data_IF_038040785558
#
_entry.id   IF_038040785558
#
_cell.length_a   1.000
_cell.length_b   1.000
_cell.length_c   1.000
_cell.angle_alpha   90.00
_cell.angle_beta   90.00
_cell.angle_gamma   90.00
#
_symmetry.space_group_name_H-M   'P 1'
#
loop_
_entity.id
_entity.type
_entity.pdbx_description
1 polymer ?
#
# COMPACT_ATOMS: atom_id res chain seq x y z
N UNK A 1 19.93 82.45 59.84
CA UNK A 1 19.39 81.83 60.53
C UNK A 1 19.21 80.69 59.46
N UNK A 2 19.91 79.88 59.60
CA UNK A 2 19.64 78.31 58.18
C UNK A 2 19.32 77.52 59.04
N UNK A 3 18.32 76.72 58.73
CA UNK A 3 18.35 75.40 58.88
C UNK A 3 18.19 74.47 58.00
N UNK A 4 19.48 73.39 57.93
CA UNK A 4 19.85 72.33 56.82
C UNK A 4 18.86 71.37 56.90
N UNK A 5 18.50 70.56 55.32
CA UNK A 5 18.23 69.51 55.30
C UNK A 5 19.15 69.05 54.35
N UNK A 6 20.41 68.53 54.55
CA UNK A 6 21.48 67.89 53.69
C UNK A 6 21.45 66.52 53.90
N UNK A 7 20.90 65.47 53.19
CA UNK A 7 21.19 64.29 53.18
C UNK A 7 20.00 63.64 51.79
N UNK A 8 20.59 63.67 50.92
CA UNK A 8 19.73 62.79 49.59
C UNK A 8 20.88 62.13 48.41
N UNK A 9 22.07 62.32 48.93
CA UNK A 9 23.29 62.15 47.97
C UNK A 9 24.09 60.65 48.49
N UNK A 10 23.51 60.32 49.56
CA UNK A 10 24.70 59.17 49.61
C UNK A 10 23.66 57.40 49.73
N UNK A 11 22.24 57.62 49.34
CA UNK A 11 21.70 56.82 49.11
C UNK A 11 21.04 55.91 47.74
N UNK A 12 21.61 57.29 46.73
CA UNK A 12 21.64 56.51 44.92
C UNK A 12 23.08 56.04 44.90
N UNK A 13 23.59 55.71 45.84
CA UNK A 13 25.49 55.85 45.60
C UNK A 13 24.75 53.94 45.81
N UNK A 14 23.73 53.62 46.77
CA UNK A 14 23.41 52.34 47.14
C UNK A 14 22.90 51.87 46.20
N UNK A 15 21.78 52.16 45.60
CA UNK A 15 21.32 51.14 44.38
C UNK A 15 22.38 51.47 43.13
N UNK A 16 22.93 52.04 42.74
CA UNK A 16 23.62 51.66 41.54
C UNK A 16 25.14 50.55 41.66
N UNK A 17 25.18 50.61 43.16
CA UNK A 17 26.28 49.39 43.46
C UNK A 17 25.33 48.25 43.43
N UNK A 18 23.94 47.96 43.85
CA UNK A 18 23.48 47.22 44.10
C UNK A 18 22.78 46.10 42.49
N UNK A 19 22.90 47.27 41.59
CA UNK A 19 22.47 47.19 40.29
C UNK A 19 23.63 46.54 39.11
N UNK A 20 24.80 46.08 40.14
CA UNK A 20 26.07 45.83 39.27
C UNK A 20 26.03 44.47 39.21
N UNK A 21 25.00 43.15 40.78
CA UNK A 21 25.90 42.15 40.52
C UNK A 21 24.32 41.54 40.45
N UNK A 22 23.60 41.24 38.71
CA UNK A 22 22.46 40.38 38.56
C UNK A 22 22.67 41.05 36.79
N UNK A 23 24.11 41.02 36.18
CA UNK A 23 24.25 41.23 34.42
C UNK A 23 24.89 39.86 34.33
N UNK A 24 24.21 38.74 35.22
CA UNK A 24 23.98 37.63 34.68
C UNK A 24 22.76 36.44 34.43
N UNK A 25 22.21 37.78 33.22
CA UNK A 25 21.18 36.58 32.05
C UNK A 25 21.89 35.93 31.29
N UNK A 26 22.72 35.17 31.58
CA UNK A 26 23.36 34.23 30.38
C UNK A 26 22.36 33.37 30.84
N UNK A 27 21.73 33.21 29.66
CA UNK A 27 21.09 32.29 28.87
C UNK A 27 20.76 30.56 30.24
N UNK A 28 19.75 31.34 30.73
CA UNK A 28 19.46 30.54 32.22
C UNK A 28 18.88 29.21 31.32
N UNK A 29 20.01 27.93 31.48
CA UNK A 29 20.31 26.59 30.71
C UNK A 29 18.86 25.95 31.08
N UNK A 30 17.68 25.63 30.43
CA UNK A 30 16.29 25.14 30.67
C UNK A 30 16.47 23.47 30.78
N UNK A 31 17.09 22.99 31.61
CA UNK A 31 16.97 21.44 32.09
C UNK A 31 15.79 20.64 31.75
N UNK A 32 14.46 21.43 32.53
CA UNK A 32 12.88 20.45 32.22
C UNK A 32 12.63 20.66 30.80
N UNK A 33 12.36 21.83 30.17
CA UNK A 33 12.08 21.93 28.90
C UNK A 33 13.24 20.71 27.81
N UNK A 34 14.77 21.04 27.82
CA UNK A 34 15.48 19.89 27.78
C UNK A 34 14.68 18.33 27.46
N UNK A 35 15.11 17.73 28.46
CA UNK A 35 14.53 16.96 28.92
C UNK A 35 13.24 16.33 28.37
N UNK A 36 11.97 17.20 28.98
CA UNK A 36 10.82 16.79 28.52
C UNK A 36 10.89 17.20 26.53
N UNK A 37 11.51 17.92 25.49
CA UNK A 37 11.10 17.77 24.65
C UNK A 37 12.27 16.44 23.86
N UNK A 38 13.33 16.21 24.49
CA UNK A 38 14.11 14.96 24.05
C UNK A 38 13.55 13.61 24.23
N UNK A 39 12.88 13.66 25.51
CA UNK A 39 12.24 12.35 25.60
C UNK A 39 10.58 12.03 24.99
N UNK A 40 10.27 13.47 24.69
CA UNK A 40 9.32 13.51 23.45
C UNK A 40 9.45 13.12 21.92
N UNK A 41 10.82 13.47 21.69
CA UNK A 41 11.17 13.46 20.36
C UNK A 41 11.33 12.02 20.25
N UNK A 42 11.96 11.07 21.14
CA UNK A 42 12.26 9.72 21.26
C UNK A 42 11.44 8.88 20.93
N UNK A 43 10.36 9.43 21.59
CA UNK A 43 8.96 8.39 21.70
C UNK A 43 7.91 9.09 20.65
N UNK A 44 7.84 10.15 20.23
CA UNK A 44 6.39 10.67 19.36
C UNK A 44 7.54 10.74 18.03
N UNK A 45 8.46 11.07 17.77
CA UNK A 45 9.17 11.58 16.45
C UNK A 45 9.70 10.15 15.79
N UNK A 46 10.44 9.68 17.08
CA UNK A 46 11.27 8.29 16.24
C UNK A 46 10.55 6.98 16.83
N UNK A 47 10.54 7.13 17.36
CA UNK A 47 9.41 6.09 18.22
C UNK A 47 8.31 5.13 17.10
N UNK A 48 7.13 6.47 17.53
CA UNK A 48 6.07 6.51 16.51
C UNK A 48 6.04 6.90 15.36
N UNK A 49 6.55 7.96 14.84
CA UNK A 49 7.02 8.30 13.56
C UNK A 49 8.12 7.23 13.00
N UNK A 50 9.24 7.57 13.43
CA UNK A 50 9.91 7.00 12.33
C UNK A 50 10.10 5.33 12.29
N UNK A 51 9.85 5.08 13.87
CA UNK A 51 9.87 3.26 13.69
C UNK A 51 8.44 2.52 13.38
N UNK A 52 7.32 2.92 14.10
CA UNK A 52 5.91 2.30 13.79
C UNK A 52 5.39 2.33 12.33
N UNK A 53 5.22 3.97 11.99
CA UNK A 53 4.46 4.01 11.00
C UNK A 53 5.73 3.86 9.68
N UNK A 54 7.39 4.17 9.79
CA UNK A 54 8.01 4.28 8.75
C UNK A 54 8.42 2.73 8.62
N UNK A 55 7.89 1.43 9.83
CA UNK A 55 8.18 0.32 9.45
C UNK A 55 7.04 -0.39 8.70
N UNK A 56 5.55 0.66 9.18
CA UNK A 56 4.07 -0.06 8.52
C UNK A 56 4.67 0.40 6.89
N UNK A 57 5.44 1.83 6.57
CA UNK A 57 5.22 2.12 4.85
C UNK A 57 6.80 1.01 4.39
N UNK A 58 7.85 0.51 4.96
CA UNK A 58 8.83 -0.73 4.76
C UNK A 58 7.76 -1.52 4.18
N UNK A 59 6.76 -2.20 5.24
CA UNK A 59 6.38 -3.50 5.38
C UNK A 59 5.84 -3.40 4.09
N UNK A 60 4.83 -2.18 3.71
CA UNK A 60 4.10 -2.24 2.68
C UNK A 60 4.91 -2.05 1.11
N UNK A 61 6.18 -1.73 1.25
CA UNK A 61 6.98 -1.74 0.24
C UNK A 61 7.39 -2.98 0.15
N UNK A 62 7.65 -4.03 0.80
CA UNK A 62 7.91 -5.75 0.87
C UNK A 62 6.48 -6.60 0.24
N UNK A 63 5.50 -6.14 0.78
CA UNK A 63 4.05 -6.65 0.02
C UNK A 63 4.13 -6.12 -1.62
N UNK A 64 4.32 -5.06 -1.49
CA UNK A 64 4.31 -4.30 -3.18
C UNK A 64 5.73 -5.46 -4.13
N UNK A 65 6.83 -4.90 -3.48
CA UNK A 65 7.79 -6.29 -4.28
C UNK A 65 7.09 -7.81 -4.40
N UNK A 66 6.69 -8.05 -3.36
CA UNK A 66 6.28 -9.56 -3.42
C UNK A 66 4.88 -9.55 -4.48
N UNK A 67 4.24 -8.83 -5.21
CA UNK A 67 3.38 -8.81 -6.11
C UNK A 67 2.00 -9.49 -5.66
N UNK A 68 2.25 -9.35 -4.76
CA UNK A 68 0.23 -10.25 -4.45
C UNK A 68 -0.88 -9.22 -4.36
N UNK A 69 -0.70 -7.35 -4.13
CA UNK A 69 -1.62 -6.46 -4.35
C UNK A 69 -2.93 -6.63 -5.47
N UNK A 70 -4.10 -7.01 -5.77
CA UNK A 70 -4.90 -6.92 -7.06
C UNK A 70 -4.72 -5.24 -6.93
N UNK A 71 -3.93 -5.10 -8.11
CA UNK A 71 -3.54 -3.58 -8.84
C UNK A 71 -4.74 -4.55 -10.46
N UNK A 72 -4.67 -5.63 -10.74
CA UNK A 72 -5.70 -5.86 -11.97
C UNK A 72 -6.91 -6.06 -11.98
N UNK A 73 -7.61 -5.39 -12.88
CA UNK A 73 -9.31 -5.55 -12.66
C UNK A 73 -9.21 -6.90 -13.28
N UNK A 74 -8.98 -7.59 -14.25
CA UNK A 74 -8.93 -9.17 -14.93
C UNK A 74 -8.84 -10.42 -13.61
N UNK A 75 -8.01 -9.73 -12.76
CA UNK A 75 -7.95 -11.04 -11.33
C UNK A 75 -8.58 -10.64 -9.77
N UNK A 76 -8.09 -11.70 -9.29
CA UNK A 76 -8.81 -11.97 -8.18
C UNK A 76 -8.43 -10.76 -7.13
N UNK A 77 -9.15 -10.06 -6.27
CA UNK A 77 -10.24 -10.18 -5.81
C UNK A 77 -11.71 -10.16 -6.71
N UNK A 78 -11.52 -9.67 -8.17
CA UNK A 78 -12.01 -8.94 -9.13
C UNK A 78 -13.02 -9.59 -9.92
N UNK A 79 -12.39 -11.06 -9.87
CA UNK A 79 -12.53 -12.39 -10.81
C UNK A 79 -12.29 -13.29 -10.44
N UNK A 80 -12.53 -14.90 -11.13
CA UNK A 80 -12.05 -15.86 -10.62
C UNK A 80 -11.04 -16.25 -10.93
N UNK A 81 -9.86 -15.52 -11.46
CA UNK A 81 -8.38 -15.91 -11.96
C UNK A 81 -7.88 -15.17 -11.26
N UNK A 82 -6.98 -16.62 -10.55
CA UNK A 82 -6.08 -15.89 -9.61
C UNK A 82 -4.58 -15.47 -10.01
N UNK A 83 -4.02 -14.63 -9.36
CA UNK A 83 -2.82 -13.91 -9.95
C UNK A 83 -1.94 -15.11 -10.17
N UNK A 84 -1.11 -15.44 -10.86
CA UNK A 84 -0.03 -16.34 -10.55
C UNK A 84 1.30 -15.14 -9.79
N UNK A 85 1.45 -15.42 -8.72
CA UNK A 85 2.49 -15.01 -8.03
C UNK A 85 2.94 -15.90 -7.44
N UNK A 86 4.24 -16.70 -7.77
CA UNK A 86 5.01 -18.18 -7.29
C UNK A 86 5.57 -17.60 -5.64
N UNK A 87 5.99 -18.12 -5.15
CA UNK A 87 6.51 -18.11 -3.99
C UNK A 87 7.75 -17.34 -4.38
N UNK A 88 7.77 -15.74 -3.98
CA UNK A 88 8.95 -14.81 -4.08
C UNK A 88 9.91 -14.46 -3.06
N UNK A 89 11.16 -15.06 -3.29
CA UNK A 89 11.58 -14.84 -1.25
C UNK A 89 11.98 -13.68 -2.06
N UNK A 90 11.34 -12.71 -0.62
CA UNK A 90 11.34 -10.98 -0.65
C UNK A 90 12.59 -11.05 0.16
N UNK A 91 13.86 -9.80 0.44
CA UNK A 91 14.57 -9.81 1.09
C UNK A 91 14.21 -8.93 1.94
N UNK A 92 14.42 -9.21 3.80
CA UNK A 92 13.80 -8.25 4.84
C UNK A 92 14.91 -8.46 5.44
N UNK A 93 15.43 -7.76 6.90
CA UNK A 93 16.04 -7.09 7.65
C UNK A 93 17.31 -6.81 6.95
N UNK A 94 17.57 -5.87 6.21
CA UNK A 94 18.68 -6.22 5.44
C UNK A 94 20.01 -5.22 5.96
N UNK A 95 20.56 -5.71 6.45
CA UNK A 95 22.34 -5.20 7.49
C UNK A 95 23.35 -5.45 6.30
N UNK A 96 23.93 -3.93 6.15
CA UNK A 96 24.86 -3.22 5.82
C UNK A 96 26.01 -3.17 6.63
N UNK A 97 27.26 -4.19 7.28
CA UNK A 97 28.21 -4.16 7.45
C UNK A 97 29.11 -3.00 7.07
N UNK A 98 29.17 -1.89 7.75
CA UNK A 98 30.30 -0.93 7.58
C UNK A 98 31.48 -0.82 8.21
N UNK A 99 32.43 -1.27 7.53
CA UNK A 99 33.58 -1.16 8.61
C UNK A 99 34.27 0.40 8.45
N UNK A 100 35.26 0.32 10.19
CA UNK A 100 35.19 1.71 10.00
C UNK A 100 36.23 2.45 9.42
N UNK A 101 36.65 1.75 7.71
CA UNK A 101 37.36 1.86 6.76
C UNK A 101 36.50 2.65 5.84
N UNK A 102 35.52 2.91 6.30
CA UNK A 102 33.97 3.21 5.28
C UNK A 102 33.87 2.37 3.97
N UNK A 103 34.47 1.05 4.25
CA UNK A 103 34.32 -0.28 3.37
C UNK A 103 32.89 -1.17 3.59
N UNK A 104 32.37 -1.08 2.65
CA UNK A 104 31.15 -2.45 2.89
C UNK A 104 31.94 -3.68 2.49
N UNK A 105 31.72 -4.42 3.71
CA UNK A 105 32.39 -5.45 4.45
C UNK A 105 31.68 -6.62 3.89
N UNK A 106 30.23 -6.35 4.36
CA UNK A 106 29.33 -7.54 3.87
C UNK A 106 28.02 -7.09 3.90
N UNK A 107 26.81 -7.54 2.94
CA UNK A 107 25.34 -7.29 3.45
C UNK A 107 24.47 -8.96 3.12
N UNK A 108 24.64 -8.79 4.38
CA UNK A 108 23.57 -9.75 4.50
C UNK A 108 21.81 -9.85 4.92
N UNK A 109 20.72 -10.63 4.76
CA UNK A 109 19.02 -10.17 4.82
C UNK A 109 18.72 -11.50 4.49
N UNK A 110 17.77 -11.45 5.41
CA UNK A 110 16.84 -12.09 5.55
C UNK A 110 15.69 -12.57 4.50
N UNK A 111 15.26 -14.01 4.30
CA UNK A 111 14.43 -14.22 2.64
C UNK A 111 12.82 -14.50 3.53
N UNK A 112 11.87 -13.57 3.31
CA UNK A 112 10.57 -14.07 3.36
C UNK A 112 9.50 -14.08 2.29
N UNK A 113 8.93 -15.02 2.34
CA UNK A 113 7.84 -15.22 1.37
C UNK A 113 6.50 -14.90 1.88
N UNK A 114 5.69 -14.07 0.92
CA UNK A 114 4.28 -13.78 1.35
C UNK A 114 3.47 -14.50 1.12
N UNK A 115 1.93 -14.98 1.74
CA UNK A 115 1.12 -15.69 1.73
C UNK A 115 -0.21 -15.31 0.76
N UNK A 116 0.07 -15.37 -0.54
CA UNK A 116 -0.85 -14.31 -1.50
C UNK A 116 -2.14 -15.13 -1.18
N UNK A 117 -2.36 -16.59 -0.99
CA UNK A 117 -4.08 -17.30 -0.75
C UNK A 117 -4.69 -16.98 0.67
N UNK A 118 -3.71 -16.81 1.56
CA UNK A 118 -4.18 -16.18 2.83
C UNK A 118 -4.70 -14.74 2.80
N UNK A 119 -3.70 -14.01 1.96
CA UNK A 119 -3.81 -12.61 1.89
C UNK A 119 -5.33 -12.23 0.85
N UNK A 120 -5.70 -12.78 -0.35
CA UNK A 120 -6.57 -12.85 -1.12
C UNK A 120 -7.60 -13.56 -0.10
N UNK A 121 -7.66 -14.19 0.79
CA UNK A 121 -8.90 -14.73 1.53
C UNK A 121 -9.43 -13.67 2.84
N UNK A 122 -8.43 -12.83 2.94
CA UNK A 122 -9.26 -11.64 3.76
C UNK A 122 -10.19 -10.78 3.21
N UNK A 123 -10.46 -10.81 1.46
CA UNK A 123 -11.00 -9.99 0.63
C UNK A 123 -12.70 -10.70 0.63
N UNK A 124 -12.93 -11.76 1.19
CA UNK A 124 -13.95 -13.09 1.67
C UNK A 124 -15.05 -11.73 2.21
N UNK A 125 -14.67 -10.85 3.10
CA UNK A 125 -15.49 -10.35 4.31
C UNK A 125 -15.51 -8.80 3.76
N UNK A 126 -14.74 -8.32 2.88
CA UNK A 126 -14.87 -7.21 2.61
C UNK A 126 -16.01 -6.11 1.62
N UNK A 127 -16.14 -5.22 1.81
CA UNK A 127 -17.51 -4.43 1.26
C UNK A 127 -17.87 -4.92 -0.34
N UNK A 128 -16.50 -5.02 -0.82
CA UNK A 128 -16.19 -6.01 -2.44
C UNK A 128 -17.24 -6.71 -2.83
N UNK A 129 -16.64 -7.72 -2.08
CA UNK A 129 -17.67 -9.00 -2.01
C UNK A 129 -18.78 -8.92 -1.67
N UNK A 130 -19.09 -8.04 -0.44
CA UNK A 130 -20.42 -8.08 0.02
C UNK A 130 -21.64 -7.58 -0.81
N UNK A 131 -21.03 -5.94 -1.85
CA UNK A 131 -21.85 -5.55 -2.96
C UNK A 131 -21.74 -6.51 -3.87
N UNK A 132 -21.13 -7.61 -4.45
CA UNK A 132 -20.97 -8.57 -5.39
C UNK A 132 -22.34 -9.27 -5.03
N UNK A 133 -22.77 -10.13 -4.08
CA UNK A 133 -23.29 -10.73 -3.43
C UNK A 133 -24.85 -9.80 -3.40
N UNK A 134 -24.70 -8.38 -3.54
CA UNK A 134 -26.18 -7.80 -3.01
C UNK A 134 -26.19 -7.13 -4.21
N UNK A 135 -25.35 -7.27 -5.34
CA UNK A 135 -25.71 -7.19 -6.86
C UNK A 135 -26.12 -8.12 -8.14
N UNK A 136 -26.69 -9.28 -7.38
CA UNK A 136 -26.94 -10.37 -7.84
C UNK A 136 -28.45 -10.03 -8.51
N UNK A 137 -28.79 -10.08 -9.71
CA UNK A 137 -30.13 -10.04 -10.23
C UNK A 137 -31.61 -10.10 -8.98
N UNK A 138 -31.26 -11.06 -8.55
CA UNK A 138 -32.68 -11.64 -7.68
C UNK A 138 -32.17 -10.97 -6.29
N UNK A 139 -31.40 -9.96 -6.12
CA UNK A 139 -31.18 -9.39 -4.36
C UNK A 139 -31.82 -8.80 -4.42
N UNK A 140 -33.37 -8.64 -5.29
CA UNK A 140 -34.43 -7.42 -4.38
C UNK A 140 -33.99 -5.66 -5.19
N UNK A 141 -34.80 -5.23 -4.87
CA UNK A 141 -35.36 -4.13 -5.35
C UNK A 141 -33.58 -3.05 -5.22
N UNK A 142 -32.90 -2.86 -4.31
CA UNK A 142 -31.46 -2.36 -4.34
C UNK A 142 -30.91 -2.79 -5.13
N UNK A 143 -30.66 -3.70 -5.74
CA UNK A 143 -29.62 -4.77 -6.83
C UNK A 143 -28.74 -3.86 -7.83
N UNK A 144 -29.52 -3.15 -8.14
CA UNK A 144 -29.37 -2.20 -9.39
C UNK A 144 -28.09 -1.35 -8.72
N UNK A 145 -28.53 -0.56 -7.41
CA UNK A 145 -28.00 0.54 -6.56
C UNK A 145 -26.12 -0.42 -6.38
N UNK A 146 -26.40 -1.56 -5.28
CA UNK A 146 -25.54 -2.52 -5.35
C UNK A 146 -24.57 -2.64 -7.01
N UNK A 147 -24.97 -3.24 -7.58
CA UNK A 147 -24.14 -3.23 -8.96
C UNK A 147 -23.57 -1.89 -9.62
N UNK A 148 -24.20 -0.74 -9.38
CA UNK A 148 -23.28 0.34 -9.24
C UNK A 148 -22.49 0.87 -8.62
N UNK A 149 -22.62 0.73 -7.25
CA UNK A 149 -21.68 0.61 -6.24
C UNK A 149 -20.45 -0.45 -6.19
N UNK A 150 -20.99 -1.65 -6.62
CA UNK A 150 -19.88 -2.67 -6.74
C UNK A 150 -18.86 -2.35 -7.98
N UNK A 151 -19.36 -1.38 -9.26
CA UNK A 151 -18.66 -1.05 -10.52
C UNK A 151 -17.51 -0.08 -10.10
N UNK A 152 -18.06 0.82 -9.22
CA UNK A 152 -16.98 2.35 -8.32
C UNK A 152 -16.09 1.54 -7.54
N UNK A 153 -16.56 1.35 -6.30
CA UNK A 153 -15.54 0.81 -5.52
C UNK A 153 -14.33 -0.60 -6.41
N UNK A 154 -14.93 -1.44 -7.22
CA UNK A 154 -14.33 -2.39 -7.81
C UNK A 154 -13.05 -1.44 -8.58
N UNK A 155 -13.57 -0.19 -9.61
CA UNK A 155 -12.31 0.85 -10.55
C UNK A 155 -11.65 1.12 -9.53
N UNK A 156 -12.34 1.60 -8.17
CA UNK A 156 -11.27 2.39 -7.59
C UNK A 156 -10.37 1.75 -6.49
N UNK A 157 -10.56 0.66 -6.31
CA UNK A 157 -9.86 -0.24 -5.80
C UNK A 157 -8.85 -0.82 -6.30
N UNK A 158 -9.02 -1.15 -7.72
CA UNK A 158 -8.15 -1.30 -8.89
C UNK A 158 -7.05 -0.51 -8.61
N UNK A 159 -7.72 0.99 -9.35
CA UNK A 159 -6.54 2.23 -9.30
C UNK A 159 -5.76 2.46 -8.41
N UNK A 160 -6.47 2.52 -6.75
CA UNK A 160 -5.43 2.48 -5.66
C UNK A 160 -4.57 1.43 -5.25
N UNK A 161 -4.80 -0.43 -5.60
CA UNK A 161 -3.61 -0.68 -5.48
C UNK A 161 -2.45 -0.71 -6.55
N UNK A 162 -3.30 -0.47 -7.77
CA UNK A 162 -1.81 -0.21 -9.04
C UNK A 162 -1.45 1.15 -8.64
N UNK A 163 -1.14 1.99 -7.80
CA UNK A 163 -1.05 3.21 -7.43
C UNK A 163 0.07 2.69 -6.72
N UNK A 164 -0.59 2.16 -5.58
CA UNK A 164 -0.33 1.68 -3.95
C UNK A 164 0.98 0.81 -4.37
N UNK A 165 0.83 -0.06 -5.08
CA UNK A 165 1.78 -1.07 -5.76
C UNK A 165 2.95 -0.20 -6.69
N UNK A 166 2.90 0.49 -7.48
CA UNK A 166 3.63 0.99 -8.20
C UNK A 166 4.50 2.28 -7.37
N UNK A 167 4.04 3.03 -6.23
CA UNK A 167 4.59 4.50 -5.59
C UNK A 167 5.86 2.92 -4.78
N UNK A 168 5.33 2.01 -4.25
CA UNK A 168 5.74 1.47 -2.70
C UNK A 168 7.03 0.62 -3.58
N UNK A 169 6.97 -0.21 -5.32
CA UNK A 169 7.34 -0.59 -5.73
C UNK A 169 8.98 0.34 -5.62
N UNK A 170 8.77 1.67 -6.39
CA UNK A 170 9.79 2.61 -6.67
C UNK A 170 10.78 2.74 -5.43
N UNK A 171 9.41 2.79 -4.43
CA UNK A 171 10.58 3.02 -3.32
C UNK A 171 11.12 2.54 -2.76
N UNK A 172 11.49 0.73 -3.12
CA UNK A 172 11.70 -0.41 -2.79
C UNK A 172 13.15 -0.33 -3.27
N UNK A 173 13.58 0.69 -4.10
CA UNK A 173 14.74 0.84 -4.58
C UNK A 173 15.73 1.73 -3.74
N UNK A 174 15.09 2.56 -2.61
CA UNK A 174 15.97 3.06 -1.27
C UNK A 174 16.33 1.73 -0.69
N UNK A 175 17.19 2.55 0.33
CA UNK A 175 17.76 1.58 1.63
C UNK A 175 16.81 1.65 2.41
N UNK A 176 16.19 0.72 3.27
CA UNK A 176 15.08 -0.03 4.43
C UNK A 176 14.64 1.17 5.73
N UNK A 177 16.15 1.50 5.68
CA UNK A 177 16.27 2.64 6.38
C UNK A 177 15.98 4.41 6.20
N UNK A 178 15.98 4.51 5.03
CA UNK A 178 15.74 5.86 4.07
C UNK A 178 14.36 5.99 3.88
N UNK A 179 13.56 4.12 3.45
CA UNK A 179 12.54 4.06 3.28
C UNK A 179 11.69 4.77 4.85
N UNK A 180 11.77 4.35 5.48
CA UNK A 180 11.35 4.25 7.15
C UNK A 180 11.43 5.91 7.59
N UNK A 181 12.52 6.31 7.27
CA UNK A 181 12.88 7.82 7.74
C UNK A 181 11.42 8.66 6.71
N UNK A 182 11.47 8.26 5.03
CA UNK A 182 10.38 9.10 4.21
C UNK A 182 9.35 8.64 4.87
N UNK A 183 8.88 7.80 4.44
CA UNK A 183 7.43 7.15 5.04
C UNK A 183 7.10 7.67 6.50
N UNK A 184 7.79 7.53 7.55
CA UNK A 184 7.50 7.95 8.98
C UNK A 184 7.19 9.42 8.82
N UNK A 185 8.19 10.27 7.85
CA UNK A 185 7.72 12.36 7.83
C UNK A 185 6.72 12.42 6.91
N UNK A 186 6.34 11.45 6.42
CA UNK A 186 5.85 12.29 4.92
C UNK A 186 4.82 11.10 5.09
N UNK A 187 4.31 10.30 5.03
CA UNK A 187 3.34 9.28 5.30
C UNK A 187 2.35 9.87 5.40
N UNK A 188 1.74 11.03 6.39
CA UNK A 188 0.51 11.52 6.67
C UNK A 188 0.26 12.43 5.04
N UNK A 189 0.99 12.97 4.62
CA UNK A 189 1.09 14.01 3.14
C UNK A 189 0.73 13.08 2.24
N UNK A 190 1.66 11.58 2.12
CA UNK A 190 1.09 10.79 1.25
C UNK A 190 -0.70 10.32 1.30
N UNK A 191 -0.58 10.07 2.23
CA UNK A 191 -2.44 9.78 2.74
C UNK A 191 -3.30 10.86 2.33
N UNK A 192 -3.05 12.34 2.65
CA UNK A 192 -3.82 13.66 2.18
C UNK A 192 -3.80 12.91 0.40
N UNK A 193 -2.61 13.16 -0.23
CA UNK A 193 -2.66 12.98 -1.49
C UNK A 193 -3.27 11.69 -2.12
N UNK A 194 -3.20 10.76 -1.54
CA UNK A 194 -4.27 9.69 -2.07
C UNK A 194 -5.48 9.58 -1.86
N UNK A 195 -5.89 10.81 -0.86
CA UNK A 195 -7.66 11.03 -0.41
C UNK A 195 -7.67 11.67 -1.73
N UNK A 196 -6.88 13.14 -2.33
CA UNK A 196 -7.43 13.73 -3.38
C UNK A 196 -7.43 13.32 -4.52
N UNK A 197 -6.71 12.01 -4.92
CA UNK A 197 -6.48 11.38 -6.00
C UNK A 197 -7.86 10.39 -6.14
N UNK A 198 -8.24 9.89 -5.09
CA UNK A 198 -9.66 9.12 -4.64
C UNK A 198 -10.71 9.84 -4.71
N UNK A 199 -10.77 11.38 -4.78
CA UNK A 199 -12.19 12.11 -4.54
C UNK A 199 -12.03 12.85 -6.21
N UNK A 200 -11.41 12.44 -7.03
CA UNK A 200 -11.14 12.79 -8.21
C UNK A 200 -11.85 11.32 -9.07
N UNK A 201 -11.23 10.43 -8.81
CA UNK A 201 -11.61 8.77 -9.53
C UNK A 201 -12.70 8.71 -8.89
N UNK A 202 -13.30 9.29 -7.63
CA UNK A 202 -15.09 8.93 -7.24
C UNK A 202 -15.65 9.55 -8.26
N UNK A 203 -15.80 10.72 -8.00
CA UNK A 203 -16.05 11.66 -8.99
C UNK A 203 -16.43 11.01 -10.67
N UNK A 204 -15.38 10.56 -11.12
CA UNK A 204 -15.14 10.35 -12.47
C UNK A 204 -15.80 8.60 -12.28
N UNK A 205 -16.04 7.89 -11.82
CA UNK A 205 -16.37 6.79 -11.45
C UNK A 205 -17.95 6.13 -11.16
N UNK A 206 -18.13 7.77 -10.16
CA UNK A 206 -19.80 7.52 -9.82
C UNK A 206 -20.44 8.12 -11.34
N UNK A 207 -19.77 9.37 -11.93
CA UNK A 207 -20.57 9.62 -13.23
C UNK A 207 -20.50 8.70 -14.39
N UNK A 208 -19.58 8.04 -14.64
CA UNK A 208 -19.45 7.01 -15.65
C UNK A 208 -20.19 5.63 -15.84
N UNK A 209 -20.51 5.22 -14.20
CA UNK A 209 -21.39 3.58 -13.48
C UNK A 209 -22.72 4.23 -13.65
N UNK A 210 -22.88 5.36 -13.78
CA UNK A 210 -24.58 5.89 -13.79
C UNK A 210 -26.28 4.76 -14.89
N UNK A 211 -25.28 4.44 -15.98
CA UNK A 211 -25.45 3.34 -16.61
C UNK A 211 -26.25 2.00 -15.84
N UNK A 212 -25.67 1.72 -15.16
CA UNK A 212 -25.77 0.41 -14.16
C UNK A 212 -26.96 0.49 -13.19
N UNK A 213 -27.46 1.69 -12.66
CA UNK A 213 -28.65 2.07 -12.14
C UNK A 213 -29.49 2.08 -12.79
N UNK A 214 -29.66 1.70 -14.64
CA UNK A 214 -30.73 0.95 -15.12
C UNK A 214 -30.69 0.02 -15.97
N UNK A 215 -29.83 -0.97 -15.22
CA UNK A 215 -30.00 -2.20 -15.98
C UNK A 215 -31.18 -3.17 -15.66
N UNK A 216 -31.45 -3.94 -15.99
CA UNK A 216 -32.40 -4.88 -16.13
C UNK A 216 -31.92 -6.39 -15.89
N UNK A 217 -32.82 -7.07 -14.87
CA UNK A 217 -32.52 -8.26 -15.31
C UNK A 217 -33.08 -9.25 -16.50
N UNK A 218 -32.26 -9.90 -16.46
CA UNK A 218 -32.93 -10.89 -18.49
C UNK A 218 -32.47 -12.04 -17.52
N UNK A 219 -33.83 -13.13 -18.30
CA UNK A 219 -34.06 -14.42 -18.06
C UNK A 219 -32.72 -14.69 -18.70
N UNK A 220 -32.35 -16.28 -18.77
CA UNK A 220 -31.25 -17.09 -19.80
C UNK A 220 -32.30 -18.05 -19.78
N UNK A 221 -32.84 -18.54 -21.05
CA UNK A 221 -33.34 -19.63 -20.98
C UNK A 221 -33.71 -20.87 -20.30
N UNK A 222 -34.63 -20.69 -19.33
CA UNK A 222 -35.24 -21.69 -18.89
C UNK A 222 -34.22 -22.30 -17.29
N UNK A 223 -33.62 -22.15 -16.94
CA UNK A 223 -32.90 -22.55 -15.71
C UNK A 223 -32.08 -21.16 -14.86
N UNK A 224 -33.43 -20.90 -13.69
CA UNK A 224 -33.16 -19.53 -12.64
C UNK A 224 -31.77 -18.87 -12.52
N UNK A 225 -31.34 -18.29 -13.62
CA UNK A 225 -30.18 -18.07 -14.32
C UNK A 225 -30.12 -16.58 -14.63
N UNK A 226 -30.68 -15.70 -13.90
CA UNK A 226 -30.62 -14.20 -14.53
C UNK A 226 -29.13 -13.23 -14.30
N UNK A 227 -29.33 -12.89 -15.47
CA UNK A 227 -28.10 -12.16 -15.79
C UNK A 227 -28.36 -10.86 -15.98
N UNK A 228 -27.10 -9.77 -15.50
CA UNK A 228 -27.84 -8.70 -16.29
C UNK A 228 -27.91 -8.12 -17.56
N UNK A 229 -28.57 -7.22 -18.32
CA UNK A 229 -28.12 -6.82 -19.63
C UNK A 229 -26.53 -5.92 -19.69
N UNK A 230 -26.69 -6.06 -20.82
CA UNK A 230 -25.06 -5.49 -21.25
C UNK A 230 -25.12 -3.72 -21.49
N UNK A 231 -23.84 -3.10 -21.00
CA UNK A 231 -23.57 -1.98 -20.87
C UNK A 231 -23.72 -1.21 -22.46
N UNK A 232 -24.14 -1.90 -23.72
CA UNK A 232 -24.69 -1.45 -24.63
C UNK A 232 -26.35 -1.48 -24.91
N UNK A 233 -26.84 -2.11 -24.16
CA UNK A 233 -28.64 -2.28 -24.61
C UNK A 233 -29.28 -1.64 -23.38
N UNK A 234 -29.11 -0.76 -22.84
CA UNK A 234 -29.54 0.28 -21.45
C UNK A 234 -30.71 0.70 -22.03
N UNK A 235 -32.10 0.06 -21.75
CA UNK A 235 -32.61 0.81 -21.61
C UNK A 235 -33.63 2.32 -21.15
N UNK A 236 -33.37 3.19 -21.33
CA UNK A 236 -34.38 4.29 -20.05
C UNK A 236 -35.67 4.50 -20.24
N UNK A 237 -36.00 4.10 -19.67
CA UNK A 237 -37.71 4.43 -18.89
C UNK A 237 -37.73 5.22 -18.01
N UNK A 238 -38.82 5.85 -18.46
CA UNK A 238 -39.20 7.37 -17.27
C UNK A 238 -39.68 6.63 -16.08
N UNK A 239 -40.18 5.34 -15.67
CA UNK A 239 -40.00 4.98 -14.26
C UNK A 239 -38.79 4.83 -13.35
N UNK A 240 -37.25 4.26 -14.23
CA UNK A 240 -36.06 4.38 -13.95
C UNK A 240 -35.76 5.69 -13.70
N UNK A 241 -35.85 6.46 -14.59
CA UNK A 241 -35.78 8.01 -14.35
C UNK A 241 -35.93 8.44 -13.22
N UNK A 242 -37.67 8.60 -12.94
CA UNK A 242 -37.84 8.82 -11.67
C UNK A 242 -37.59 8.65 -10.27
N UNK A 243 -37.24 7.08 -10.38
CA UNK A 243 -36.63 6.14 -9.33
C UNK A 243 -34.96 6.91 -9.37
N UNK A 244 -34.31 7.47 -10.47
CA UNK A 244 -33.26 7.66 -10.47
C UNK A 244 -33.18 9.69 -9.61
N UNK A 245 -33.81 10.58 -9.83
CA UNK A 245 -33.91 11.41 -9.32
C UNK A 245 -34.40 11.61 -7.93
N UNK A 246 -35.30 10.44 -7.57
CA UNK A 246 -35.98 11.30 -6.21
C UNK A 246 -35.48 9.95 -4.95
N UNK A 247 -34.91 8.69 -5.49
CA UNK A 247 -34.21 7.56 -4.73
C UNK A 247 -32.29 7.80 -5.04
N UNK A 248 -32.13 7.87 -6.41
CA UNK A 248 -30.50 7.08 -6.66
C UNK A 248 -29.90 8.37 -6.57
N UNK A 249 -30.22 9.65 -6.69
CA UNK A 249 -29.26 10.75 -6.66
C UNK A 249 -28.99 11.33 -5.45
N UNK A 250 -29.86 11.25 -4.12
CA UNK A 250 -29.68 11.77 -2.44
C UNK A 250 -28.50 10.71 -2.71
N UNK A 251 -28.61 9.25 -2.56
CA UNK A 251 -27.70 8.06 -2.49
C UNK A 251 -26.68 7.93 -2.64
N UNK A 252 -26.45 8.06 -4.24
CA UNK A 252 -25.60 8.57 -5.26
C UNK A 252 -24.53 9.69 -4.82
N UNK A 253 -25.09 10.82 -4.46
CA UNK A 253 -24.14 12.30 -3.94
C UNK A 253 -23.63 11.98 -2.38
N UNK A 254 -24.89 11.12 -1.60
CA UNK A 254 -23.65 10.66 -0.64
C UNK A 254 -22.41 9.54 -0.43
N UNK A 255 -22.90 8.52 -1.36
CA UNK A 255 -21.77 7.52 -1.50
C UNK A 255 -20.65 8.19 -2.37
N UNK A 256 -20.91 9.17 -3.01
CA UNK A 256 -19.95 10.22 -3.47
C UNK A 256 -18.63 10.62 -3.01
N UNK A 257 -18.95 11.08 -1.69
CA UNK A 257 -18.42 11.49 -0.69
C UNK A 257 -17.66 10.08 0.59
N UNK A 258 -18.75 9.13 0.68
CA UNK A 258 -18.17 8.26 1.79
C UNK A 258 -17.38 7.29 1.15
N UNK A 259 -17.27 7.21 -0.66
CA UNK A 259 -16.70 5.81 -1.41
C UNK A 259 -14.75 6.43 -1.22
N UNK A 260 -14.53 7.54 -1.06
CA UNK A 260 -13.36 8.42 -1.55
C UNK A 260 -12.65 8.33 -0.13
N UNK A 261 -13.25 8.28 0.73
CA UNK A 261 -13.01 7.79 2.55
C UNK A 261 -12.25 6.48 2.52
N UNK A 262 -13.63 5.56 2.41
CA UNK A 262 -13.74 4.02 2.97
C UNK A 262 -12.30 3.54 1.86
N UNK A 263 -12.40 3.72 0.75
CA UNK A 263 -10.96 3.20 -0.56
C UNK A 263 -10.36 3.50 -0.04
N UNK A 264 -9.50 5.04 -0.17
CA UNK A 264 -8.25 5.26 0.68
C UNK A 264 -8.31 4.46 1.72
N UNK A 265 -9.14 4.67 3.08
CA UNK A 265 -8.38 4.05 3.92
C UNK A 265 -8.09 2.54 4.06
N UNK A 266 -9.05 1.58 2.90
CA UNK A 266 -9.26 0.26 3.34
C UNK A 266 -8.13 -0.12 2.16
N UNK A 267 -7.72 0.43 1.29
CA UNK A 267 -6.21 0.25 0.22
C UNK A 267 -5.22 0.12 0.78
N UNK A 268 -4.94 1.62 1.74
CA UNK A 268 -3.65 1.81 2.65
C UNK A 268 -3.53 0.45 3.54
N UNK A 269 -4.71 0.56 4.04
CA UNK A 269 -4.60 -1.06 5.73
C UNK A 269 -4.34 -2.50 4.80
N UNK A 270 -5.06 -2.35 4.01
CA UNK A 270 -5.20 -3.69 3.03
C UNK A 270 -3.68 -4.49 3.12
N UNK A 271 -2.88 -3.68 2.79
CA UNK A 271 -1.25 -4.51 2.61
C UNK A 271 -0.76 -4.97 3.45
N UNK A 272 -1.14 -4.33 5.18
CA UNK A 272 -0.96 -4.46 6.32
C UNK A 272 -1.32 -6.03 6.99
N UNK A 273 -2.74 -6.48 6.25
CA UNK A 273 -3.17 -7.84 6.42
C UNK A 273 -2.62 -9.11 5.37
N UNK A 274 -1.59 -8.89 4.80
CA UNK A 274 -0.59 -9.93 4.48
C UNK A 274 0.06 -10.36 5.64
N UNK A 275 0.43 -11.66 5.27
CA UNK A 275 1.28 -12.46 6.41
C UNK A 275 2.60 -13.34 5.72
N UNK A 276 3.22 -13.45 6.24
CA UNK A 276 4.80 -13.90 5.36
C UNK A 276 5.60 -14.67 6.69
N UNK A 277 6.45 -16.15 6.01
CA UNK A 277 7.21 -16.86 6.90
C UNK A 277 8.44 -16.37 6.20
N UNK A 278 9.22 -16.55 7.16
CA UNK A 278 11.06 -16.39 7.00
C UNK A 278 11.55 -17.94 6.90
N UNK A 279 12.22 -17.60 5.67
CA UNK A 279 12.32 -18.97 4.89
C UNK A 279 13.72 -19.16 5.74
N UNK A 280 13.91 -20.96 5.98
CA UNK A 280 14.79 -21.36 6.94
C UNK A 280 14.72 -21.72 8.74
N UNK A 281 13.66 -20.89 8.62
CA UNK A 281 12.86 -21.00 10.37
C UNK A 281 12.12 -22.44 10.27
N UNK A 282 12.83 -23.16 11.09
CA UNK A 282 11.98 -24.27 11.14
C UNK A 282 10.64 -24.56 11.70
N UNK A 283 9.99 -23.29 12.79
CA UNK A 283 8.65 -23.60 12.78
C UNK A 283 7.50 -22.93 11.96
N UNK A 284 7.79 -22.86 10.84
CA UNK A 284 7.09 -22.71 9.18
C UNK A 284 6.40 -21.78 10.00
N UNK A 285 6.27 -20.71 11.28
CA UNK A 285 5.25 -19.52 11.52
C UNK A 285 4.93 -18.26 10.92
N UNK A 286 3.96 -18.25 10.25
CA UNK A 286 3.43 -17.29 9.84
C UNK A 286 3.61 -15.86 10.78
N UNK A 287 4.26 -15.05 10.27
CA UNK A 287 4.97 -13.88 10.76
C UNK A 287 3.19 -12.95 10.32
N UNK A 288 2.95 -12.00 11.27
CA UNK A 288 2.57 -10.63 10.83
C UNK A 288 3.57 -9.08 10.79
N UNK A 289 2.19 -8.15 10.21
CA UNK A 289 2.86 -6.73 10.79
C UNK A 289 3.64 -6.44 11.58
N UNK A 290 3.20 -6.68 12.61
CA UNK A 290 3.59 -6.41 14.44
C UNK A 290 4.90 -7.17 14.09
N UNK A 291 4.86 -8.45 14.35
CA UNK A 291 6.40 -9.26 13.79
C UNK A 291 7.36 -8.43 13.49
N UNK A 292 6.89 -8.03 11.61
CA UNK A 292 7.54 -7.13 11.23
C UNK A 292 8.13 -5.86 11.70
N UNK A 293 7.59 -5.16 12.70
CA UNK A 293 7.61 -3.60 13.01
C UNK A 293 9.04 -4.10 14.33
N UNK A 294 8.19 -5.00 15.29
CA UNK A 294 9.27 -5.44 16.51
C UNK A 294 10.46 -5.95 15.73
N UNK A 295 10.96 -6.72 14.52
CA UNK A 295 12.03 -7.39 14.21
C UNK A 295 12.19 -6.09 13.64
N UNK A 296 12.22 -5.49 12.87
CA UNK A 296 12.69 -4.11 12.24
C UNK A 296 13.69 -3.12 13.07
N UNK A 297 13.26 -2.96 14.65
CA UNK A 297 13.46 -2.11 15.71
C UNK A 297 14.79 -2.55 16.30
N UNK A 298 14.78 -4.35 16.10
CA UNK A 298 15.87 -4.75 16.68
C UNK A 298 16.96 -4.79 15.83
N UNK A 299 16.95 -5.16 14.28
CA UNK A 299 17.76 -4.59 13.00
C UNK A 299 17.71 -3.76 13.33
N UNK A 300 17.75 -2.93 12.92
CA UNK A 300 17.55 -1.59 12.70
C UNK A 300 17.95 -0.33 13.86
N UNK A 301 18.78 -0.55 15.01
CA UNK A 301 18.86 -0.54 16.16
C UNK A 301 20.17 0.70 16.22
N UNK A 302 20.77 0.62 15.46
CA UNK A 302 22.18 1.27 14.57
C UNK A 302 21.29 2.64 14.79
N UNK A 303 20.50 2.58 13.39
CA UNK A 303 19.35 3.60 13.02
C UNK A 303 19.04 4.49 14.15
N UNK A 304 18.04 3.36 15.00
CA UNK A 304 17.28 4.22 16.34
C UNK A 304 18.87 4.97 17.20
N UNK A 305 19.90 4.64 17.29
CA UNK A 305 20.64 5.30 17.85
C UNK A 305 21.18 6.78 17.63
N UNK A 306 21.21 6.57 16.22
CA UNK A 306 21.89 7.90 15.27
C UNK A 306 20.91 8.77 15.00
N UNK A 307 19.70 8.13 15.18
CA UNK A 307 18.31 9.50 15.30
C UNK A 307 18.48 10.16 16.59
N UNK A 308 18.53 9.17 17.72
CA UNK A 308 18.55 9.81 19.58
C UNK A 308 19.66 10.69 19.56
N UNK A 309 20.95 10.59 19.31
CA UNK A 309 21.98 11.23 18.71
C UNK A 309 21.87 12.43 18.16
N UNK A 310 21.16 12.60 17.06
CA UNK A 310 20.70 13.65 15.86
C UNK A 310 19.83 14.74 16.81
N UNK A 311 18.61 14.31 17.61
CA UNK A 311 17.64 14.57 18.62
C UNK A 311 18.61 15.41 19.85
N UNK A 312 19.49 14.71 20.47
CA UNK A 312 20.17 14.69 21.42
C UNK A 312 20.49 16.12 21.56
N UNK A 313 21.50 15.83 20.36
CA UNK A 313 22.37 17.25 19.44
C UNK A 313 21.66 18.83 19.47
N UNK A 314 20.14 18.37 19.11
CA UNK A 314 19.16 19.48 18.43
C UNK A 314 18.86 19.97 19.55
N UNK A 315 18.00 19.13 20.55
CA UNK A 315 17.67 19.46 21.69
C UNK A 315 18.41 20.49 23.01
N UNK A 316 19.64 19.92 22.80
CA UNK A 316 20.87 20.66 23.73
C UNK A 316 21.34 22.19 23.25
N UNK A 317 21.50 21.75 22.02
CA UNK A 317 21.71 23.15 20.85
C UNK A 317 20.55 24.21 21.62
N UNK A 318 19.69 23.90 21.55
CA UNK A 318 18.01 24.70 21.67
C UNK A 318 17.95 24.93 23.31
N UNK A 319 18.18 24.08 23.92
CA UNK A 319 17.94 24.50 25.21
C UNK A 319 18.84 24.50 26.44
N UNK A 320 20.56 23.82 26.25
CA UNK A 320 21.17 24.44 27.34
C UNK A 320 22.20 24.84 26.48
N UNK A 321 22.45 25.16 25.38
CA UNK A 321 23.37 26.24 24.55
C UNK A 321 24.39 25.97 23.94
N UNK A 322 25.06 26.59 23.03
CA UNK A 322 26.04 25.58 22.38
C UNK A 322 27.41 24.84 23.09
N UNK A 323 27.54 25.37 24.11
CA UNK A 323 28.40 24.60 24.82
C UNK A 323 28.41 23.00 25.18
N UNK A 324 26.80 22.93 25.16
CA UNK A 324 26.18 20.93 25.23
C UNK A 324 26.23 20.86 24.23
N UNK A 325 26.23 21.26 23.05
CA UNK A 325 26.50 20.84 21.82
C UNK A 325 28.10 20.10 21.92
N UNK A 326 29.10 20.98 22.12
CA UNK A 326 30.28 20.18 22.26
C UNK A 326 30.45 19.48 22.53
N UNK A 327 29.71 19.01 24.12
CA UNK A 327 29.66 18.24 25.07
C UNK A 327 28.93 16.42 24.54
N UNK A 328 27.76 16.83 23.67
CA UNK A 328 26.99 15.83 23.37
C UNK A 328 28.05 15.36 22.02
N UNK A 329 28.92 15.75 21.16
CA UNK A 329 29.52 15.42 20.02
C UNK A 329 30.83 14.82 20.38
N UNK A 330 31.07 15.17 21.87
CA UNK A 330 32.63 14.07 22.40
C UNK A 330 32.09 13.15 22.92
N UNK A 331 30.88 12.94 23.92
CA UNK A 331 30.19 12.01 24.03
C UNK A 331 29.92 10.79 23.14
N UNK A 332 29.73 11.06 21.81
CA UNK A 332 29.07 10.98 20.81
C UNK A 332 30.26 10.06 19.91
N UNK A 333 31.18 10.26 19.67
CA UNK A 333 32.46 10.22 19.34
C UNK A 333 32.90 9.02 20.50
N UNK A 334 32.85 8.60 21.67
CA UNK A 334 33.15 8.09 22.78
C UNK A 334 32.14 7.02 23.03
N UNK A 335 30.95 7.07 22.25
CA UNK A 335 30.31 6.27 22.13
C UNK A 335 30.15 5.61 21.12
N UNK A 336 30.87 5.62 20.03
CA UNK A 336 31.12 5.23 18.83
C UNK A 336 32.31 3.93 19.14
N UNK A 337 33.11 5.09 19.54
CA UNK A 337 34.53 3.81 19.86
C UNK A 337 34.00 2.61 20.82
N UNK A 338 33.25 2.80 22.01
CA UNK A 338 32.58 1.97 22.95
C UNK A 338 31.86 0.99 21.93
N UNK A 339 31.49 1.25 20.75
CA UNK A 339 30.80 0.42 19.88
C UNK A 339 28.92 0.33 20.30
N UNK A 340 28.57 1.36 20.79
CA UNK A 340 26.95 1.51 21.06
C UNK A 340 26.32 1.44 19.31
N UNK A 341 26.57 2.64 18.38
CA UNK A 341 26.35 2.17 17.03
C UNK A 341 26.65 1.13 16.19
N UNK A 342 27.72 0.02 16.71
CA UNK A 342 28.06 -1.22 16.35
C UNK A 342 27.10 -1.96 15.63
N UNK A 343 26.56 -2.91 14.68
CA UNK A 343 25.52 -3.71 14.17
C UNK A 343 26.06 -4.78 15.52
N UNK A 344 24.74 -5.33 15.91
CA UNK A 344 24.81 -6.51 16.59
C UNK A 344 25.79 -7.71 15.83
N UNK A 345 26.84 -8.59 16.67
CA UNK A 345 27.89 -9.44 16.18
C UNK A 345 26.41 -10.64 16.13
N UNK A 346 26.29 -11.10 14.83
CA UNK A 346 25.18 -11.88 14.59
C UNK A 346 25.71 -13.02 15.08
N UNK A 347 26.22 -13.57 15.74
CA UNK A 347 26.80 -15.55 15.83
C UNK A 347 25.86 -16.03 16.48
N UNK A 348 24.82 -15.65 16.73
CA UNK A 348 23.71 -16.87 16.94
C UNK A 348 22.49 -17.07 16.20
N UNK A 349 22.77 -16.62 14.81
CA UNK A 349 21.27 -16.60 14.00
C UNK A 349 21.69 -16.75 12.38
N UNK A 350 22.94 -17.45 12.33
CA UNK A 350 23.86 -17.41 10.78
C UNK A 350 22.99 -18.49 10.22
N UNK A 351 22.19 -19.13 10.38
CA UNK A 351 21.44 -19.91 9.46
C UNK A 351 20.77 -20.07 8.57
N UNK A 352 20.21 -18.44 8.55
CA UNK A 352 19.10 -17.98 7.79
C UNK A 352 19.67 -16.80 6.70
N UNK A 353 20.77 -16.54 6.89
CA UNK A 353 21.12 -14.80 5.80
C UNK A 353 21.64 -15.31 4.72
N UNK A 354 21.29 -14.80 3.78
CA UNK A 354 21.51 -14.85 2.35
C UNK A 354 22.14 -13.69 1.60
N UNK A 355 23.44 -13.51 0.70
CA UNK A 355 24.35 -12.63 0.71
C UNK A 355 22.90 -11.93 -0.66
N UNK A 356 22.94 -10.65 -0.73
CA UNK A 356 22.11 -9.83 -1.34
C UNK A 356 22.57 -10.03 -3.16
N UNK A 357 23.28 -10.63 -3.22
CA UNK A 357 23.44 -11.43 -4.87
C UNK A 357 23.24 -12.60 -5.25
N UNK A 358 22.86 -13.49 -3.98
CA UNK A 358 22.31 -14.74 -4.73
C UNK A 358 21.35 -14.54 -4.29
N UNK A 359 20.55 -13.76 -3.25
CA UNK A 359 18.93 -13.45 -3.18
C UNK A 359 18.38 -12.56 -4.56
N UNK A 360 19.08 -12.17 -5.00
CA UNK A 360 18.48 -11.12 -6.45
C UNK A 360 18.67 -12.41 -7.71
N UNK A 361 19.40 -13.17 -7.63
CA UNK A 361 19.45 -14.07 -8.65
C UNK A 361 18.00 -15.15 -8.62
N UNK A 362 17.25 -15.95 -7.17
CA UNK A 362 16.20 -16.87 -6.98
C UNK A 362 14.94 -15.60 -7.11
N UNK A 363 15.22 -14.61 -6.86
CA UNK A 363 13.87 -13.89 -7.18
C UNK A 363 13.89 -14.10 -9.40
N UNK A 364 14.95 -13.44 -9.33
CA UNK A 364 14.54 -13.45 -11.36
C UNK A 364 14.41 -14.97 -11.74
N UNK A 365 14.34 -15.94 -10.85
CA UNK A 365 14.11 -17.40 -11.49
C UNK A 365 12.62 -17.63 -11.21
N UNK A 366 12.37 -17.15 -9.92
CA UNK A 366 10.95 -17.21 -9.58
C UNK A 366 9.61 -16.78 -10.06
N UNK A 367 10.61 -14.92 -10.73
CA UNK A 367 9.46 -14.40 -11.93
C UNK A 367 8.74 -15.38 -13.21
N UNK A 368 9.63 -16.53 -13.57
CA UNK A 368 9.90 -16.98 -14.01
C UNK A 368 8.89 -18.12 -14.77
N UNK A 369 8.39 -18.77 -13.75
CA UNK A 369 7.89 -19.69 -13.69
C UNK A 369 6.08 -19.22 -13.70
N UNK A 370 5.43 -19.88 -14.31
CA UNK A 370 4.00 -19.36 -14.22
C UNK A 370 3.10 -20.63 -14.20
N UNK A 371 1.78 -20.36 -13.17
CA UNK A 371 0.69 -21.30 -12.80
C UNK A 371 -0.76 -20.54 -13.22
N UNK A 372 -1.67 -20.99 -13.97
CA UNK A 372 -2.86 -20.31 -13.94
C UNK A 372 -3.52 -20.71 -12.97
N UNK A 373 -3.92 -20.44 -12.00
CA UNK A 373 -4.91 -21.18 -10.71
C UNK A 373 -6.02 -20.88 -10.65
N UNK A 374 -7.30 -21.27 -10.72
CA UNK A 374 -8.47 -20.34 -10.79
C UNK A 374 -8.91 -20.39 -8.80
N UNK A 375 -9.06 -19.16 -8.89
CA UNK A 375 -9.44 -18.48 -7.07
C UNK A 375 -10.43 -18.38 -7.26
N UNK A 376 -11.56 -18.58 -6.20
CA UNK A 376 -12.59 -18.04 -6.37
C UNK A 376 -13.11 -17.53 -4.94
N UNK A 377 -12.68 -15.95 -4.87
CA UNK A 377 -12.85 -15.18 -3.81
C UNK A 377 -14.19 -14.24 -3.66
N UNK A 378 -14.37 -13.18 -4.40
CA UNK A 378 -16.20 -12.98 -4.70
C UNK A 378 -16.45 -13.59 -5.51
N UNK A 379 -17.76 -13.79 -6.01
CA UNK A 379 -18.57 -14.09 -6.82
C UNK A 379 -18.67 -12.80 -7.88
N UNK A 380 -17.86 -12.74 -9.32
CA UNK A 380 -18.31 -11.77 -9.77
C UNK A 380 -19.59 -12.02 -10.91
N UNK A 381 -20.49 -10.96 -10.40
CA UNK A 381 -21.94 -11.21 -11.57
C UNK A 381 -21.73 -11.35 -12.64
N UNK A 382 -22.71 -12.34 -13.18
CA UNK A 382 -22.38 -12.89 -14.90
C UNK A 382 -23.20 -11.36 -15.52
N UNK A 383 -22.89 -11.01 -16.00
CA UNK A 383 -22.99 -10.28 -17.39
C UNK A 383 -23.16 -10.71 -18.69
N UNK A 384 -23.89 -10.47 -19.66
CA UNK A 384 -24.02 -11.23 -21.04
C UNK A 384 -23.28 -10.25 -21.71
N UNK A 385 -21.68 -10.96 -22.08
CA UNK A 385 -20.74 -10.69 -23.33
C UNK A 385 -21.07 -10.72 -24.43
N UNK A 386 -21.83 -9.78 -25.21
CA UNK A 386 -22.00 -9.99 -26.89
C UNK A 386 -20.37 -10.30 -27.12
N UNK A 387 -19.84 -11.95 -27.35
CA UNK A 387 -18.75 -12.06 -28.05
C UNK A 387 -19.13 -12.05 -29.16
N UNK A 388 -18.70 -10.74 -29.77
CA UNK A 388 -18.12 -11.11 -31.75
C UNK A 388 -17.20 -11.96 -31.97
N UNK A 389 -17.75 -13.19 -32.35
CA UNK A 389 -16.96 -14.27 -32.54
C UNK A 389 -16.26 -13.92 -33.67
N UNK A 390 -15.44 -13.09 -33.96
CA UNK A 390 -14.27 -13.07 -35.16
C UNK A 390 -13.42 -13.31 -34.64
N UNK A 391 -13.14 -14.41 -34.43
CA UNK A 391 -11.68 -15.34 -33.92
C UNK A 391 -10.79 -15.62 -35.20
N UNK A 392 -10.33 -14.08 -35.44
CA UNK A 392 -8.98 -15.26 -36.48
C UNK A 392 -8.36 -15.98 -35.79
N UNK A 393 -8.17 -17.01 -36.08
CA UNK A 393 -7.28 -17.92 -35.83
C UNK A 393 -6.01 -17.42 -36.57
N UNK A 394 -4.88 -17.59 -35.74
CA UNK A 394 -3.77 -17.52 -36.31
C UNK A 394 -3.01 -18.59 -36.71
N UNK A 395 -3.43 -18.98 -37.43
CA UNK A 395 -2.70 -20.38 -38.48
C UNK A 395 -1.01 -19.77 -38.59
N UNK A 396 -0.59 -21.17 -38.36
CA UNK A 396 1.16 -20.98 -38.60
C UNK A 396 1.19 -21.48 -39.77
N UNK A 397 2.65 -21.96 -40.38
CA UNK A 397 2.62 -22.26 -41.68
C UNK A 397 3.11 -23.27 -41.96
N UNK A 398 2.63 -23.26 -43.63
CA UNK A 398 3.51 -24.56 -44.30
C UNK A 398 2.14 -25.50 -44.66
N UNK A 399 1.62 -26.25 -45.59
CA UNK A 399 2.32 -26.31 -46.83
C UNK A 399 1.54 -26.15 -47.81
N UNK A 400 2.17 -25.52 -49.01
CA UNK A 400 2.20 -25.66 -50.33
C UNK A 400 1.61 -26.85 -51.14
N UNK A 401 0.83 -27.18 -51.71
CA UNK A 401 0.76 -27.82 -53.06
C UNK A 401 -1.15 -27.70 -53.79
N UNK A 402 -1.11 -27.80 -55.55
CA UNK A 402 -1.32 -28.04 -56.25
C UNK A 402 -3.05 -27.30 -56.34
N UNK A 403 -2.94 -26.65 -57.25
CA UNK A 403 -4.01 -25.82 -58.13
C UNK A 403 -5.31 -26.75 -59.06
N UNK A 404 -5.88 -26.69 -58.24
CA UNK A 404 -7.45 -27.25 -59.19
C UNK A 404 -8.76 -26.05 -59.93
N UNK A 405 -8.50 -25.79 -61.14
CA UNK A 405 -9.06 -24.53 -61.64
C UNK A 405 -10.33 -25.28 -62.06
N UNK A 406 -11.44 -24.48 -61.29
CA UNK A 406 -12.91 -24.77 -62.20
C UNK A 406 -13.56 -23.22 -62.17
N UNK A 407 -13.52 -22.77 -63.29
CA UNK A 407 -14.36 -21.58 -64.00
C UNK A 407 -16.41 -22.45 -63.68
N UNK A 408 -16.55 -20.84 -62.68
CA UNK A 408 -17.96 -21.07 -63.00
C UNK A 408 -18.70 -19.30 -62.01
N UNK A 409 -18.90 -18.47 -62.53
CA UNK A 409 -19.93 -17.63 -62.14
C UNK A 409 -21.24 -17.90 -61.63
N UNK A 410 -21.70 -17.90 -60.45
CA UNK A 410 -22.75 -17.65 -60.28
C UNK A 410 -23.09 -17.14 -58.79
N UNK A 411 -24.09 -16.57 -58.57
CA UNK A 411 -24.18 -15.47 -57.01
C UNK A 411 -25.00 -16.54 -56.55
N UNK A 412 -24.84 -17.29 -55.53
CA UNK A 412 -25.65 -17.77 -54.78
C UNK A 412 -26.06 -16.82 -53.31
N UNK A 413 -27.32 -16.63 -53.24
CA UNK A 413 -27.45 -16.58 -51.58
C UNK A 413 -27.74 -17.28 -50.63
N UNK A 414 -26.99 -17.85 -49.32
CA UNK A 414 -26.67 -18.95 -49.00
C UNK A 414 -27.95 -18.87 -47.80
N UNK A 415 -29.00 -19.22 -47.68
CA UNK A 415 -29.77 -19.08 -46.47
C UNK A 415 -29.23 -20.35 -45.52
N UNK A 416 -28.20 -19.91 -44.59
CA UNK A 416 -28.01 -21.02 -43.26
C UNK A 416 -29.23 -21.45 -42.72
N UNK A 417 -29.99 -22.52 -42.49
CA UNK A 417 -30.67 -22.62 -41.74
C UNK A 417 -29.93 -23.76 -40.70
N UNK A 418 -29.78 -22.90 -39.49
CA UNK A 418 -29.40 -24.05 -38.25
C UNK A 418 -29.83 -24.88 -37.57
N UNK A 419 -30.42 -25.75 -37.93
CA UNK A 419 -31.02 -27.18 -36.84
C UNK A 419 -30.49 -28.81 -37.67
N UNK A 420 -29.20 -28.85 -37.24
CA UNK A 420 -28.41 -30.27 -36.99
C UNK A 420 -27.48 -30.73 -36.55
N UNK A 421 -28.37 -31.68 -35.59
CA UNK A 421 -27.32 -31.92 -34.24
C UNK A 421 -26.86 -33.40 -34.89
N UNK A 422 -25.48 -33.46 -35.12
CA UNK A 422 -24.35 -34.72 -35.34
C UNK A 422 -24.58 -35.48 -33.60
N UNK A 423 -24.82 -36.71 -33.84
CA UNK A 423 -24.76 -37.57 -32.62
C UNK A 423 -23.08 -38.77 -33.37
N UNK A 424 -22.29 -38.43 -33.10
CA UNK A 424 -20.83 -39.28 -33.42
C UNK A 424 -20.61 -40.17 -32.67
N UNK A 425 -21.39 -41.55 -32.88
CA UNK A 425 -20.90 -42.78 -32.15
C UNK A 425 -19.67 -43.46 -32.87
N UNK A 426 -18.68 -43.25 -32.06
CA UNK A 426 -17.03 -44.00 -31.92
C UNK A 426 -17.53 -45.93 -32.68
N UNK A 427 -16.87 -46.58 -33.68
CA UNK A 427 -16.70 -47.75 -33.87
C UNK A 427 -15.31 -47.67 -34.04
#
# INVERSE_FOLDING_TARGET
>A
MSTDTNTNSIDEKKEETNNNTTNTNANKTNIKSFLTNYVSSIIITIGLGIFVIGSIGLYTTKVAQANILPDNPLLAPYTDIGRNVGSLPIDINIINDISWSGKLNKTISQKAIFESKEYLDTFKSSLLCSLYKSSDPNSGFFANFALFLSKVVTSMYTKNFAFINTFFLYLSYLPESLIMILYGSLGLIFWFLLYGLNFVLSVFYHITSIPQLFKSPIDEDNINNTSWQADSDVSFSITKFLFFWFLWLPLGFISLFITPIYTTFSTIVAPLYAKYKVMGNETNKSMSVLDFIVNTLFYKKSLFFILATVSLASNAKTYLGPMALVGVIVATIIGYFIGLYSTPNYEQDITNYYSVNLANQEVKKAKASVSREKVKICHKVKEIQMTNTNTFEEGGPLEQEDALNIRGGGKRQATINKNKKYNIKFV
#
